data_IF_995497678482
#
_entry.id   IF_995497678482
#
_cell.length_a   1.000
_cell.length_b   1.000
_cell.length_c   1.000
_cell.angle_alpha   90.00
_cell.angle_beta   90.00
_cell.angle_gamma   90.00
#
_symmetry.space_group_name_H-M   'P 1'
#
loop_
_entity.id
_entity.type
_entity.pdbx_description
1 polymer ?
#
# COMPACT_ATOMS: atom_id res chain seq x y z
N UNK A 1 35.78 -5.40 14.85
CA UNK A 1 34.42 -5.77 13.24
C UNK A 1 32.76 -5.72 13.52
N UNK A 2 32.25 -4.94 13.35
CA UNK A 2 31.05 -5.04 13.61
C UNK A 2 30.46 -6.06 12.70
N UNK A 3 28.74 -6.34 13.40
CA UNK A 3 27.63 -7.72 12.57
C UNK A 3 28.00 -7.06 10.96
N UNK A 4 27.49 -5.20 11.47
CA UNK A 4 27.30 -4.91 9.93
C UNK A 4 28.52 -4.53 8.71
N UNK A 5 29.52 -4.79 9.06
CA UNK A 5 30.24 -3.70 8.09
C UNK A 5 30.90 -5.74 7.35
N UNK A 6 30.71 -6.73 8.12
CA UNK A 6 30.64 -8.27 7.32
C UNK A 6 29.41 -8.31 6.68
N UNK A 7 28.67 -8.22 6.86
CA UNK A 7 27.28 -8.09 6.09
C UNK A 7 26.88 -7.12 4.75
N UNK A 8 27.86 -6.27 4.29
CA UNK A 8 27.91 -5.24 3.72
C UNK A 8 29.64 -5.76 2.48
N UNK A 9 30.07 -6.51 3.23
CA UNK A 9 30.88 -7.63 2.67
C UNK A 9 30.29 -8.39 1.82
N UNK A 10 29.51 -9.02 2.08
CA UNK A 10 28.66 -10.37 1.70
C UNK A 10 28.15 -9.71 0.79
N UNK A 11 27.02 -8.75 0.26
CA UNK A 11 26.16 -8.23 -0.38
C UNK A 11 26.61 -7.24 -1.11
N UNK A 12 27.17 -7.17 -1.91
CA UNK A 12 27.39 -6.02 -3.64
C UNK A 12 26.78 -4.88 -3.35
N UNK A 13 25.09 -5.54 -3.14
CA UNK A 13 24.15 -4.45 -3.49
C UNK A 13 24.17 -3.80 -2.30
N UNK A 14 24.63 -3.95 -0.42
CA UNK A 14 24.47 -3.63 0.58
C UNK A 14 24.52 -2.14 0.51
N UNK A 15 23.61 -1.10 0.81
CA UNK A 15 23.93 0.05 0.96
C UNK A 15 23.07 0.82 2.95
N UNK A 16 23.64 1.47 3.12
CA UNK A 16 23.47 2.24 4.36
C UNK A 16 23.14 3.65 3.75
N UNK A 17 21.95 3.93 4.53
CA UNK A 17 21.17 5.22 3.67
C UNK A 17 20.29 5.76 4.80
N UNK A 18 19.81 7.08 5.09
CA UNK A 18 18.97 7.93 5.71
C UNK A 18 17.49 7.05 6.24
N UNK A 19 17.08 6.92 5.12
CA UNK A 19 16.08 6.52 4.62
C UNK A 19 16.07 5.32 4.03
N UNK A 20 14.92 4.20 4.45
CA UNK A 20 14.92 2.84 4.06
C UNK A 20 14.74 2.97 2.38
N UNK A 21 15.56 1.69 1.10
CA UNK A 21 14.92 2.58 0.09
C UNK A 21 13.61 1.53 0.00
N UNK A 22 12.50 3.01 -0.63
CA UNK A 22 10.97 2.22 -0.64
C UNK A 22 10.65 1.91 -2.39
N UNK A 23 11.33 0.77 -2.74
CA UNK A 23 11.11 0.25 -3.83
C UNK A 23 10.72 -1.41 -3.75
N UNK A 24 9.92 -1.97 -4.39
CA UNK A 24 9.46 -3.42 -4.31
C UNK A 24 10.58 -4.25 -4.47
N UNK A 25 11.73 -3.81 -5.05
CA UNK A 25 12.75 -4.85 -5.43
C UNK A 25 14.08 -4.68 -4.14
N UNK A 26 13.65 -3.81 -3.08
CA UNK A 26 14.52 -3.43 -1.80
C UNK A 26 13.58 -4.27 -0.87
N UNK A 27 14.85 -4.56 0.05
CA UNK A 27 14.79 -4.99 1.76
C UNK A 27 15.69 -4.22 2.15
N UNK A 28 15.17 -3.41 3.48
CA UNK A 28 15.49 -2.43 4.15
C UNK A 28 15.54 -3.05 5.90
N UNK A 29 16.70 -2.87 6.40
CA UNK A 29 16.96 -3.55 7.92
C UNK A 29 17.03 -2.05 8.23
N UNK A 30 16.45 -1.57 9.82
CA UNK A 30 16.96 -0.87 11.10
C UNK A 30 18.59 -1.28 11.29
N UNK A 31 18.96 -0.46 11.31
CA UNK A 31 20.45 -0.39 12.17
C UNK A 31 21.53 0.57 12.77
N UNK A 32 22.35 0.27 13.54
CA UNK A 32 22.96 1.68 14.35
C UNK A 32 23.32 2.81 13.47
N UNK A 33 23.71 2.93 11.97
CA UNK A 33 24.09 3.84 11.17
C UNK A 33 23.45 4.34 10.19
N UNK A 34 21.84 3.99 10.81
CA UNK A 34 20.35 3.98 9.65
C UNK A 34 19.81 3.25 8.95
N UNK A 35 19.22 2.83 7.91
CA UNK A 35 18.79 1.92 7.53
C UNK A 35 20.30 0.88 6.27
N UNK A 36 20.03 -0.53 6.54
CA UNK A 36 20.67 -1.00 5.62
C UNK A 36 19.96 -1.29 4.13
N UNK A 37 19.99 -1.59 2.95
CA UNK A 37 19.30 -1.63 1.96
C UNK A 37 20.18 -2.68 1.10
N UNK A 38 19.24 -3.70 0.88
CA UNK A 38 19.34 -4.77 -0.13
C UNK A 38 18.83 -4.88 -1.59
N UNK A 39 19.19 -5.22 -2.65
CA UNK A 39 18.52 -5.71 -3.38
C UNK A 39 18.09 -7.60 -3.09
N UNK A 40 16.74 -7.66 -3.32
CA UNK A 40 15.81 -8.63 -3.00
C UNK A 40 16.38 -10.35 -4.55
N UNK A 41 17.19 -9.17 -5.57
CA UNK A 41 17.71 -10.38 -6.17
C UNK A 41 18.76 -11.22 -5.72
N UNK A 42 19.07 -10.38 -4.96
CA UNK A 42 21.02 -10.72 -4.26
C UNK A 42 20.25 -11.75 -3.31
N UNK A 43 19.53 -11.83 -2.89
CA UNK A 43 18.89 -12.44 -1.63
C UNK A 43 18.01 -14.02 -1.73
N UNK A 44 18.06 -15.26 -1.51
CA UNK A 44 17.73 -16.44 -1.29
C UNK A 44 16.34 -16.12 -0.46
N UNK A 45 15.67 -16.93 -0.11
CA UNK A 45 14.61 -16.60 1.13
C UNK A 45 15.41 -17.31 2.19
N UNK A 46 16.34 -18.32 2.75
CA UNK A 46 17.00 -18.52 3.45
C UNK A 46 17.76 -17.54 3.61
N UNK A 47 18.50 -16.56 3.06
CA UNK A 47 19.49 -15.85 3.47
C UNK A 47 18.57 -14.34 3.84
N UNK A 48 17.11 -14.65 3.56
CA UNK A 48 16.39 -12.95 4.12
C UNK A 48 15.65 -13.62 5.49
N UNK A 49 15.72 -15.24 5.72
CA UNK A 49 15.15 -15.17 7.14
C UNK A 49 16.56 -15.27 7.36
N UNK A 50 17.63 -15.35 7.67
CA UNK A 50 18.65 -15.48 8.27
C UNK A 50 19.29 -13.86 8.76
N UNK A 51 19.21 -12.87 7.83
CA UNK A 51 19.33 -11.43 8.08
C UNK A 51 17.94 -10.96 9.25
N UNK A 52 16.65 -11.62 8.66
CA UNK A 52 15.62 -11.71 10.01
C UNK A 52 16.20 -11.74 11.37
N UNK A 53 17.11 -12.95 11.46
CA UNK A 53 16.79 -13.14 12.46
C UNK A 53 18.76 -12.83 12.94
N UNK A 54 19.27 -11.92 12.54
CA UNK A 54 20.11 -11.61 12.88
C UNK A 54 19.78 -9.74 12.93
N UNK A 55 19.25 -8.90 12.28
CA UNK A 55 18.63 -7.60 11.94
C UNK A 55 17.76 -7.47 12.69
N UNK A 56 16.77 -8.53 12.76
CA UNK A 56 15.31 -8.30 13.29
C UNK A 56 14.21 -7.96 11.88
N UNK A 57 13.04 -7.82 11.95
CA UNK A 57 12.16 -7.78 10.63
C UNK A 57 12.87 -6.54 10.10
N UNK A 58 12.59 -6.85 8.76
CA UNK A 58 12.76 -5.62 7.51
C UNK A 58 11.28 -4.55 7.74
N UNK A 59 11.78 -3.60 7.66
CA UNK A 59 11.13 -2.36 7.49
C UNK A 59 10.18 -2.55 6.44
N UNK A 60 9.10 -2.24 6.62
CA UNK A 60 8.12 -2.62 6.04
C UNK A 60 8.33 -1.26 4.82
N UNK A 61 7.97 -1.82 3.30
CA UNK A 61 8.11 -0.67 2.37
C UNK A 61 6.30 -0.71 2.11
N UNK A 62 6.31 0.72 2.10
CA UNK A 62 5.20 1.74 2.00
C UNK A 62 5.12 1.86 0.28
N UNK A 63 4.16 2.25 -0.33
CA UNK A 63 3.76 2.61 -1.51
C UNK A 63 4.25 4.63 -1.12
N UNK A 64 4.68 4.94 -2.02
CA UNK A 64 4.72 6.31 -1.87
C UNK A 64 3.84 7.45 -1.53
N UNK A 65 2.43 6.89 -2.10
CA UNK A 65 1.40 7.50 -1.41
C UNK A 65 1.54 6.95 0.29
N UNK A 66 1.17 5.98 0.19
CA UNK A 66 1.07 5.50 1.78
C UNK A 66 2.23 6.11 2.84
N UNK A 67 2.90 6.33 2.52
CA UNK A 67 4.25 6.81 2.81
C UNK A 67 4.03 8.41 3.65
N UNK A 68 3.51 9.03 2.59
CA UNK A 68 3.16 10.43 2.26
C UNK A 68 1.65 10.54 3.35
N UNK A 69 0.37 9.83 2.53
CA UNK A 69 -0.57 10.09 3.76
C UNK A 69 -0.43 9.79 5.73
N UNK A 70 0.40 8.83 5.54
CA UNK A 70 0.50 8.34 6.78
C UNK A 70 1.53 9.34 7.50
N UNK A 71 2.40 10.30 6.67
CA UNK A 71 3.07 11.42 7.72
C UNK A 71 4.79 10.64 8.02
N UNK A 72 4.62 9.86 7.03
CA UNK A 72 6.40 8.78 7.09
C UNK A 72 6.93 9.50 5.45
N UNK A 73 6.63 9.97 4.44
CA UNK A 73 7.11 10.19 3.70
C UNK A 73 6.90 11.18 2.63
N UNK A 74 7.79 11.95 1.46
CA UNK A 74 7.34 12.99 0.57
C UNK A 74 6.45 13.03 -0.07
N UNK A 75 5.59 14.00 -0.36
CA UNK A 75 4.56 14.33 -1.16
C UNK A 75 4.77 13.89 -2.38
N UNK A 76 3.73 13.01 -2.87
CA UNK A 76 4.53 12.23 -4.25
C UNK A 76 3.81 13.53 -5.46
N UNK A 77 4.28 14.03 -6.76
CA UNK A 77 3.52 14.54 -7.87
C UNK A 77 2.54 14.43 -8.09
N UNK A 78 1.68 15.73 -7.78
CA UNK A 78 0.70 15.31 -8.45
C UNK A 78 -0.25 16.40 -8.81
N UNK A 79 -1.14 15.87 -9.93
CA UNK A 79 -1.34 17.24 -11.00
C UNK A 79 -2.79 16.85 -10.88
N UNK A 80 -3.74 18.30 -10.84
CA UNK A 80 -5.01 18.71 -10.90
C UNK A 80 -5.61 18.12 -9.48
N UNK A 81 -6.82 17.06 -9.34
CA UNK A 81 -7.26 16.84 -8.35
C UNK A 81 -7.30 15.22 -8.03
N UNK A 82 -7.33 14.82 -7.09
CA UNK A 82 -6.92 13.53 -6.61
C UNK A 82 -8.43 12.81 -5.47
N UNK A 83 -9.08 11.55 -5.66
CA UNK A 83 -9.65 11.03 -5.08
C UNK A 83 -9.25 9.76 -4.17
N UNK A 84 -9.65 9.55 -2.99
CA UNK A 84 -9.21 8.30 -2.07
C UNK A 84 -10.91 7.89 -1.97
N UNK A 85 -10.02 6.48 -2.31
CA UNK A 85 -10.96 5.26 -2.29
C UNK A 85 -11.20 4.54 -1.16
N UNK A 86 -11.36 4.65 -0.20
CA UNK A 86 -11.54 3.51 0.68
C UNK A 86 -12.19 2.47 1.10
N UNK A 87 -11.91 1.26 1.07
CA UNK A 87 -12.44 -0.03 1.04
C UNK A 87 -11.89 -1.03 1.86
N UNK A 88 -13.04 -2.06 1.97
CA UNK A 88 -12.87 -3.35 2.94
C UNK A 88 -13.36 -4.12 2.14
N UNK A 89 -12.42 -5.62 2.32
CA UNK A 89 -13.03 -6.77 1.58
C UNK A 89 -12.69 -8.11 2.99
N UNK A 90 -14.52 -8.90 2.52
CA UNK A 90 -14.21 -10.07 3.22
C UNK A 90 -13.66 -11.26 3.04
N UNK A 91 -12.99 -11.69 3.07
CA UNK A 91 -13.06 -12.99 1.91
C UNK A 91 -13.97 -14.07 2.63
N UNK A 92 -14.76 -15.18 2.04
CA UNK A 92 -15.88 -15.63 3.00
C UNK A 92 -15.48 -17.05 3.25
N UNK A 93 -14.17 -17.56 2.29
CA UNK A 93 -13.58 -18.85 2.52
C UNK A 93 -11.79 -18.16 2.53
N UNK A 94 -10.90 -19.13 2.44
CA UNK A 94 -9.55 -19.29 2.43
C UNK A 94 -9.01 -19.59 1.23
N UNK A 95 -9.46 -19.54 0.29
CA UNK A 95 -8.73 -20.27 -1.18
C UNK A 95 -8.38 -18.68 -1.84
N UNK A 96 -8.83 -17.60 -1.61
CA UNK A 96 -8.52 -16.01 -2.00
C UNK A 96 -7.32 -15.68 -0.97
N UNK A 97 -6.40 -15.01 -1.70
CA UNK A 97 -5.58 -13.90 -0.48
C UNK A 97 -6.23 -12.41 -1.01
N UNK A 98 -5.76 -11.62 -0.03
CA UNK A 98 -5.91 -9.98 -0.73
C UNK A 98 -4.94 -10.04 -1.76
N UNK A 99 -3.89 -10.09 -1.78
CA UNK A 99 -2.98 -10.08 -2.97
C UNK A 99 -3.52 -10.42 -4.33
N UNK A 100 -4.28 -11.47 -4.43
CA UNK A 100 -5.40 -12.10 -5.66
C UNK A 100 -6.59 -10.80 -5.71
N UNK A 101 -7.30 -10.32 -4.71
CA UNK A 101 -7.85 -10.01 -4.87
C UNK A 101 -7.97 -8.20 -5.49
N UNK A 102 -7.01 -7.68 -4.78
CA UNK A 102 -5.80 -6.41 -4.96
C UNK A 102 -5.54 -6.77 -6.55
N UNK A 103 -5.03 -8.23 -7.60
CA UNK A 103 -4.85 -7.83 -8.71
C UNK A 103 -5.97 -7.83 -9.30
N UNK A 104 -6.78 -8.48 -9.44
CA UNK A 104 -8.52 -8.56 -10.41
C UNK A 104 -8.61 -6.99 -10.06
N UNK A 105 -9.03 -6.41 -8.67
CA UNK A 105 -9.43 -4.82 -8.73
C UNK A 105 -8.40 -4.54 -9.56
N UNK A 106 -7.24 -4.25 -9.91
CA UNK A 106 -6.23 -3.09 -10.49
C UNK A 106 -6.57 -3.50 -11.41
N UNK A 107 -6.82 -5.18 -12.34
CA UNK A 107 -7.14 -5.34 -13.72
C UNK A 107 -8.82 -4.92 -14.34
N UNK A 108 -9.47 -4.67 -13.44
CA UNK A 108 -10.99 -3.92 -13.81
C UNK A 108 -10.87 -2.13 -14.08
N UNK A 109 -9.51 -1.93 -13.63
CA UNK A 109 -9.60 0.05 -13.71
C UNK A 109 -9.13 -0.02 -14.90
N UNK A 110 -9.68 0.86 -15.87
CA UNK A 110 -9.40 1.45 -17.27
C UNK A 110 -8.76 2.91 -17.29
N UNK A 111 -8.92 3.39 -15.69
CA UNK A 111 -8.41 4.89 -15.93
C UNK A 111 -7.14 4.82 -14.97
N UNK A 112 -6.37 5.90 -14.50
CA UNK A 112 -4.79 6.43 -13.94
C UNK A 112 -5.61 5.98 -12.73
N UNK A 113 -5.17 4.89 -11.66
CA UNK A 113 -5.00 4.35 -10.22
C UNK A 113 -3.69 4.80 -9.81
N UNK A 114 -3.33 5.95 -9.37
CA UNK A 114 -2.09 6.57 -8.40
C UNK A 114 -1.19 5.69 -8.16
N UNK A 115 -2.16 5.26 -6.84
CA UNK A 115 -1.58 3.87 -6.02
C UNK A 115 -3.13 3.38 -5.76
N UNK A 116 -2.44 1.56 -5.01
CA UNK A 116 -3.37 0.78 -4.15
C UNK A 116 -2.36 0.10 -3.51
N UNK A 117 -2.79 0.44 -2.08
CA UNK A 117 -1.77 0.47 -0.92
C UNK A 117 -2.82 -0.37 0.17
N UNK A 118 -2.64 -1.24 1.10
CA UNK A 118 -2.95 -1.99 2.21
C UNK A 118 -3.07 -0.85 3.64
N UNK A 119 -4.04 -1.03 4.27
CA UNK A 119 -3.99 -0.24 5.60
C UNK A 119 -3.63 -1.31 6.95
N UNK A 120 -5.02 -2.21 6.67
CA UNK A 120 -5.28 -3.38 7.53
C UNK A 120 -5.65 -4.58 7.01
N UNK A 121 -5.67 -5.73 7.18
CA UNK A 121 -6.04 -6.73 6.98
C UNK A 121 -6.59 -7.20 5.83
N UNK A 122 -7.89 -6.37 6.34
CA UNK A 122 -8.91 -6.00 5.07
C UNK A 122 -9.26 -4.97 4.87
N UNK A 123 -8.39 -3.92 4.93
CA UNK A 123 -8.96 -2.58 4.86
C UNK A 123 -7.66 -2.23 3.63
N UNK A 124 -7.83 -1.53 2.36
CA UNK A 124 -7.16 -0.60 1.42
C UNK A 124 -7.81 0.62 1.40
N UNK A 125 -6.85 1.02 0.17
CA UNK A 125 -6.99 2.73 -0.23
C UNK A 125 -6.64 2.55 -1.34
N UNK A 126 -7.50 3.01 -2.56
CA UNK A 126 -6.86 3.73 -3.72
C UNK A 126 -6.60 5.11 -3.79
N UNK A 127 -6.00 5.24 -5.16
CA UNK A 127 -5.45 7.38 -5.08
C UNK A 127 -6.08 7.26 -6.38
N UNK A 128 -6.85 7.78 -6.53
CA UNK A 128 -7.42 7.85 -8.07
C UNK A 128 -6.71 9.49 -8.34
N UNK A 129 -6.09 9.55 -9.95
CA UNK A 129 -6.29 11.06 -10.42
C UNK A 129 -7.85 11.29 -11.54
N UNK A 130 -8.53 12.07 -10.84
CA UNK A 130 -9.61 12.59 -11.46
C UNK A 130 -9.39 13.03 -12.71
N UNK A 131 -9.87 12.75 -13.46
CA UNK A 131 -10.41 13.27 -15.19
C UNK A 131 -11.52 12.78 -15.32
N UNK A 132 -11.57 13.74 -16.94
CA UNK A 132 -13.12 13.49 -17.71
C UNK A 132 -13.73 12.28 -17.64
N UNK A 133 -12.79 10.73 -18.02
CA UNK A 133 -13.16 9.45 -17.59
C UNK A 133 -13.15 9.22 -16.53
N UNK A 134 -12.91 9.48 -14.95
CA UNK A 134 -13.29 9.20 -13.71
C UNK A 134 -14.38 8.57 -13.49
N UNK A 135 -14.40 7.27 -12.46
CA UNK A 135 -15.56 6.20 -12.07
C UNK A 135 -16.29 7.04 -11.31
N UNK A 136 -17.40 6.93 -11.65
CA UNK A 136 -19.03 7.47 -10.68
C UNK A 136 -19.10 6.21 -9.61
N UNK A 137 -19.96 6.41 -8.73
CA UNK A 137 -20.21 5.44 -7.39
C UNK A 137 -20.95 4.61 -8.03
N UNK A 138 -21.64 4.33 -9.26
CA UNK A 138 -22.47 3.49 -10.19
C UNK A 138 -20.89 2.29 -10.41
N UNK A 139 -20.31 2.74 -10.65
CA UNK A 139 -18.95 2.16 -11.64
C UNK A 139 -18.33 1.06 -10.67
N UNK A 140 -17.65 1.78 -9.40
CA UNK A 140 -17.37 0.85 -8.23
C UNK A 140 -18.01 -0.11 -7.34
N UNK A 141 -19.68 0.04 -7.97
CA UNK A 141 -20.68 -0.83 -7.51
C UNK A 141 -20.48 -2.01 -8.06
N UNK A 142 -20.41 -1.55 -8.94
CA UNK A 142 -20.72 -2.64 -10.49
C UNK A 142 -19.25 -3.44 -10.28
N UNK A 143 -18.14 -3.01 -10.07
CA UNK A 143 -16.83 -3.26 -9.23
C UNK A 143 -16.72 -4.15 -8.70
N UNK A 144 -17.30 -3.85 -7.47
CA UNK A 144 -17.36 -4.46 -6.31
C UNK A 144 -18.51 -6.01 -6.51
N UNK A 145 -19.46 -5.45 -7.33
CA UNK A 145 -20.41 -6.99 -7.43
C UNK A 145 -19.57 -8.10 -7.93
N UNK A 146 -18.57 -7.61 -9.22
CA UNK A 146 -18.16 -8.53 -10.05
C UNK A 146 -17.01 -9.46 -9.28
N UNK A 147 -15.78 -8.03 -8.74
CA UNK A 147 -14.70 -9.38 -7.70
C UNK A 147 -15.69 -10.37 -6.69
N UNK A 148 -17.07 -9.71 -5.90
CA UNK A 148 -17.70 -10.70 -4.84
C UNK A 148 -17.99 -11.92 -5.06
N UNK A 149 -18.75 -11.83 -7.14
CA UNK A 149 -19.17 -13.12 -7.80
C UNK A 149 -18.24 -14.04 -7.63
N UNK A 150 -16.91 -13.34 -8.45
CA UNK A 150 -15.76 -14.46 -9.18
C UNK A 150 -14.84 -14.85 -7.57
N UNK A 151 -14.56 -13.87 -6.79
CA UNK A 151 -13.80 -14.18 -5.88
C UNK A 151 -15.03 -14.74 -4.35
N UNK A 152 -16.16 -14.93 -4.35
CA UNK A 152 -16.25 -15.13 -3.67
C UNK A 152 -15.84 -14.08 -2.19
N UNK A 153 -16.28 -13.09 -2.23
CA UNK A 153 -15.71 -12.31 -1.37
C UNK A 153 -17.20 -11.72 -0.86
N UNK A 154 -16.69 -10.12 -0.21
CA UNK A 154 -17.93 -9.06 0.18
C UNK A 154 -16.96 -7.88 0.24
N UNK A 155 -17.12 -6.88 -1.24
CA UNK A 155 -16.49 -5.72 -1.28
C UNK A 155 -17.27 -4.44 -0.85
N UNK A 156 -16.93 -3.55 -0.13
CA UNK A 156 -17.32 -2.23 0.46
C UNK A 156 -16.89 -1.12 -0.40
N UNK A 157 -16.81 0.12 -1.12
CA UNK A 157 -16.04 1.24 -0.92
C UNK A 157 -16.91 2.39 -0.62
N UNK A 158 -15.82 3.27 0.21
CA UNK A 158 -15.73 4.41 0.59
C UNK A 158 -15.74 5.32 -0.52
N UNK A 159 -16.52 6.36 -1.27
CA UNK A 159 -15.54 7.22 -2.25
C UNK A 159 -15.49 8.42 -1.55
N UNK A 160 -14.60 9.00 -1.48
CA UNK A 160 -14.29 10.50 -0.82
C UNK A 160 -14.45 11.34 -1.66
N UNK A 161 -14.35 12.85 -1.14
CA UNK A 161 -14.02 13.95 -1.88
C UNK A 161 -13.13 14.17 -2.91
N UNK A 162 -13.17 15.51 -4.11
CA UNK A 162 -12.49 15.50 -5.25
C UNK A 162 -10.82 16.56 -4.34
N UNK A 163 -10.30 16.36 -3.73
CA UNK A 163 -9.22 17.07 -3.42
C UNK A 163 -8.49 17.96 -4.32
N UNK A 164 -7.90 19.25 -4.58
CA UNK A 164 -6.96 19.73 -5.41
C UNK A 164 -5.83 19.43 -4.76
N UNK A 165 -4.56 19.45 -5.31
CA UNK A 165 -3.51 19.15 -5.48
C UNK A 165 -2.69 19.79 -4.16
N UNK A 166 -3.39 21.44 -3.93
CA UNK A 166 -2.76 22.41 -3.06
C UNK A 166 -3.15 21.89 -2.02
N UNK A 167 -4.19 21.22 -1.13
CA UNK A 167 -4.40 21.33 0.21
C UNK A 167 -3.44 19.85 0.89
N UNK A 168 -3.99 20.69 2.06
CA UNK A 168 -3.47 19.36 2.93
C UNK A 168 -3.62 17.93 3.21
N UNK A 169 -3.59 17.15 1.92
CA UNK A 169 -4.03 15.52 1.38
C UNK A 169 -3.68 14.79 2.47
N UNK A 170 -2.96 14.53 3.51
CA UNK A 170 -2.50 14.34 4.95
C UNK A 170 -3.65 14.20 5.56
N UNK A 171 -3.80 14.95 5.93
CA UNK A 171 -4.99 15.89 6.91
C UNK A 171 -6.25 15.51 5.98
N UNK A 172 -6.44 15.48 5.11
CA UNK A 172 -8.05 15.31 4.67
C UNK A 172 -8.20 13.72 4.42
N UNK A 173 -6.80 13.11 3.96
CA UNK A 173 -7.40 11.98 3.96
C UNK A 173 -7.59 11.00 5.74
N UNK A 174 -6.92 11.72 6.41
CA UNK A 174 -7.08 11.01 7.94
C UNK A 174 -8.59 11.36 8.40
N UNK A 175 -9.01 12.70 7.93
CA UNK A 175 -10.31 12.92 8.16
C UNK A 175 -11.41 11.79 7.34
N UNK A 176 -11.37 11.36 5.82
CA UNK A 176 -12.10 10.78 5.54
C UNK A 176 -11.72 9.36 6.32
N UNK A 177 -10.65 8.60 6.77
CA UNK A 177 -10.53 7.78 7.14
C UNK A 177 -11.18 7.51 8.59
N UNK A 178 -11.41 8.57 9.72
CA UNK A 178 -12.39 8.53 10.61
C UNK A 178 -13.94 8.54 10.23
N UNK A 179 -14.30 8.99 9.03
CA UNK A 179 -15.49 8.83 8.47
C UNK A 179 -15.54 7.54 8.31
N UNK A 180 -15.06 7.06 7.28
CA UNK A 180 -14.90 5.55 6.82
C UNK A 180 -14.98 4.85 8.07
N UNK A 181 -14.05 4.94 9.50
CA UNK A 181 -14.06 4.09 10.39
C UNK A 181 -15.19 4.02 11.48
N UNK A 182 -15.95 5.23 11.28
CA UNK A 182 -17.37 5.40 12.14
C UNK A 182 -18.81 5.21 11.24
N UNK A 183 -18.59 5.58 9.70
CA UNK A 183 -19.45 4.59 8.91
C UNK A 183 -19.10 2.85 8.65
N UNK A 184 -18.59 2.27 9.27
CA UNK A 184 -18.79 0.84 9.94
C UNK A 184 -19.66 0.23 9.34
N UNK A 185 -19.60 0.22 8.24
CA UNK A 185 -21.33 -0.34 6.96
C UNK A 185 -21.55 -1.27 7.81
N UNK A 186 -22.61 -1.36 8.50
CA UNK A 186 -22.91 -2.20 9.77
C UNK A 186 -22.89 -3.66 8.56
N UNK A 187 -21.92 -4.70 8.98
CA UNK A 187 -21.84 -5.60 8.14
C UNK A 187 -22.75 -6.68 8.99
N UNK A 188 -24.36 -6.07 8.68
CA UNK A 188 -25.38 -7.03 8.96
C UNK A 188 -24.83 -8.90 8.83
N UNK A 189 -24.50 -9.47 10.21
CA UNK A 189 -24.37 -10.90 10.19
C UNK A 189 -25.37 -11.50 9.07
#
# INVERSE_FOLDING_TARGET
MTKLDDILQLYSTAKISEQPELTPKSVSFMCEKGYLNLTKAELTARELELLQVILGKPVKHYDPWQAFLCGRGKRPVIKGKVRFILGKVEFKNSEFSLATWKKALQEMFTTEILACFQLKDDEFVLVEQVSATSYESADFLGIAQSLDAELNTKTKFFIGDLWPAEFDLAQLFAEEQAIFAVCKIKLEK
#
